data_IF_985800393031
#
_entry.id   IF_985800393031
#
_cell.length_a   1.000
_cell.length_b   1.000
_cell.length_c   1.000
_cell.angle_alpha   90.00
_cell.angle_beta   90.00
_cell.angle_gamma   90.00
#
_symmetry.space_group_name_H-M   'P 1'
#
loop_
_entity.id
_entity.type
_entity.pdbx_description
1 polymer ?
#
# COMPACT_ATOMS: atom_id res chain seq x y z
N UNK A 1 -16.48 21.42 17.65
CA UNK A 1 -16.92 21.33 16.05
C UNK A 1 -16.78 22.57 15.74
N UNK A 2 -16.00 23.64 16.12
CA UNK A 2 -16.38 25.02 16.03
C UNK A 2 -15.01 24.86 15.42
N UNK A 3 -13.69 24.20 14.92
CA UNK A 3 -12.77 24.13 14.16
C UNK A 3 -12.70 22.87 13.07
N UNK A 4 -13.95 22.12 12.90
CA UNK A 4 -13.90 21.40 11.49
C UNK A 4 -13.57 21.95 10.41
N UNK A 5 -12.33 21.70 9.37
CA UNK A 5 -11.75 22.11 8.75
C UNK A 5 -11.55 21.26 7.08
N UNK A 6 -11.89 19.97 7.67
CA UNK A 6 -11.87 18.83 6.44
C UNK A 6 -12.54 17.53 6.45
N UNK A 7 -13.18 17.08 5.69
CA UNK A 7 -14.38 15.93 6.20
C UNK A 7 -13.78 14.77 4.97
N UNK A 8 -13.38 13.77 5.07
CA UNK A 8 -13.08 12.72 4.19
C UNK A 8 -13.90 11.75 4.03
N UNK A 9 -14.61 11.58 3.37
CA UNK A 9 -15.79 10.67 2.73
C UNK A 9 -15.12 8.99 2.44
N UNK A 10 -15.90 8.04 2.92
CA UNK A 10 -16.08 6.92 2.84
C UNK A 10 -17.13 6.34 2.71
N UNK A 11 -17.84 6.15 1.05
CA UNK A 11 -19.40 6.03 0.61
C UNK A 11 -19.36 4.95 0.49
N UNK A 12 -18.25 3.92 0.27
CA UNK A 12 -18.31 2.21 0.14
C UNK A 12 -18.80 1.36 1.36
N UNK A 13 -18.93 0.79 1.82
CA UNK A 13 -19.39 -0.20 2.88
C UNK A 13 -18.11 -1.13 3.00
N UNK A 14 -17.75 -1.76 1.75
CA UNK A 14 -16.43 -2.39 1.19
C UNK A 14 -15.09 -2.08 1.96
N UNK A 15 -14.47 -2.79 2.63
CA UNK A 15 -13.07 -2.48 2.47
C UNK A 15 -12.45 -2.56 1.59
N UNK A 16 -11.22 -1.78 1.08
CA UNK A 16 -10.87 -1.19 -0.36
C UNK A 16 -9.25 -0.69 0.42
N UNK A 17 -8.31 -0.67 -0.25
CA UNK A 17 -6.96 0.11 0.35
C UNK A 17 -7.64 2.00 0.36
N UNK A 18 -8.08 2.34 -0.75
CA UNK A 18 -9.01 3.75 -0.21
C UNK A 18 -9.85 3.84 1.17
N UNK A 19 -10.22 3.06 1.59
CA UNK A 19 -10.90 3.00 2.68
C UNK A 19 -9.73 2.59 4.18
N UNK A 20 -8.67 2.09 3.44
CA UNK A 20 -8.02 1.61 4.31
C UNK A 20 -6.95 3.32 4.66
N UNK A 21 -6.71 4.01 3.60
CA UNK A 21 -6.09 5.52 3.60
C UNK A 21 -6.77 6.15 4.53
N UNK A 22 -8.43 6.13 4.82
CA UNK A 22 -8.80 6.89 5.74
C UNK A 22 -8.89 6.82 6.74
N UNK A 23 -8.89 5.31 6.91
CA UNK A 23 -8.75 5.03 8.91
C UNK A 23 -7.16 4.73 9.44
N UNK A 24 -6.68 5.22 8.47
CA UNK A 24 -5.18 5.62 8.60
C UNK A 24 -4.63 7.16 8.50
N UNK A 25 -5.12 7.81 8.23
CA UNK A 25 -4.53 9.21 7.88
C UNK A 25 -5.73 9.94 8.62
N UNK A 26 -6.90 9.70 9.28
CA UNK A 26 -7.96 10.72 9.70
C UNK A 26 -7.79 10.63 11.28
N UNK A 27 -7.39 9.60 11.64
CA UNK A 27 -6.87 10.12 13.22
C UNK A 27 -5.64 10.68 13.71
N UNK A 28 -4.30 10.18 12.78
CA UNK A 28 -3.68 10.98 12.81
C UNK A 28 -3.45 12.27 12.22
N UNK A 29 -4.47 13.07 11.57
CA UNK A 29 -4.31 14.34 10.92
C UNK A 29 -5.14 15.08 12.11
N UNK A 30 -6.24 14.53 12.65
CA UNK A 30 -6.79 14.85 13.37
C UNK A 30 -6.33 15.88 14.75
N UNK A 31 -4.63 15.13 14.93
CA UNK A 31 -4.05 15.56 15.77
C UNK A 31 -3.76 17.39 15.52
N UNK A 32 -3.78 17.20 14.22
CA UNK A 32 -3.09 18.44 13.73
C UNK A 32 -4.30 19.74 12.68
N UNK A 33 -5.43 19.18 12.79
CA UNK A 33 -6.62 20.27 12.13
C UNK A 33 -7.35 19.62 12.29
N UNK A 34 -8.68 19.92 11.97
CA UNK A 34 -10.34 19.67 12.67
C UNK A 34 -10.30 18.94 11.53
N UNK A 35 -10.38 17.27 11.43
CA UNK A 35 -10.83 16.53 10.10
C UNK A 35 -11.66 15.46 10.76
N UNK A 36 -12.78 15.14 10.28
CA UNK A 36 -13.39 13.86 10.69
C UNK A 36 -13.79 12.98 9.31
N UNK A 37 -13.86 12.26 9.50
CA UNK A 37 -14.48 10.98 8.42
C UNK A 37 -15.88 10.89 8.05
N UNK A 38 -16.48 10.74 6.66
CA UNK A 38 -18.01 10.68 7.04
C UNK A 38 -18.40 9.28 6.27
N UNK A 39 -19.14 8.31 6.21
CA UNK A 39 -19.44 7.28 5.58
C UNK A 39 -19.45 5.77 6.31
N UNK A 40 -20.09 5.04 5.83
CA UNK A 40 -20.07 3.60 6.67
C UNK A 40 -18.87 2.91 6.99
N UNK A 41 -18.45 1.92 7.56
CA UNK A 41 -17.76 0.82 7.77
C UNK A 41 -16.51 1.84 8.43
N UNK A 42 -16.31 2.48 9.29
CA UNK A 42 -15.49 3.15 9.71
C UNK A 42 -15.24 2.86 10.86
N UNK A 43 -14.47 2.49 12.02
CA UNK A 43 -14.09 1.77 13.13
C UNK A 43 -14.38 2.75 13.96
N UNK A 44 -14.50 2.57 15.38
CA UNK A 44 -15.19 3.49 16.63
C UNK A 44 -13.76 4.56 16.29
N UNK A 45 -12.07 4.09 16.17
CA UNK A 45 -11.20 5.14 16.43
C UNK A 45 -11.07 6.57 15.56
N UNK A 46 -11.86 5.57 14.27
CA UNK A 46 -11.82 7.29 13.17
C UNK A 46 -12.96 8.41 13.93
N UNK A 47 -12.25 9.67 14.00
CA UNK A 47 -12.96 10.57 13.90
C UNK A 47 -14.29 10.80 12.84
N UNK A 48 -14.94 10.66 13.60
CA UNK A 48 -16.31 10.44 12.25
C UNK A 48 -17.87 11.58 12.48
N UNK A 49 -18.40 11.94 11.65
CA UNK A 49 -20.14 12.54 12.01
C UNK A 49 -20.92 11.76 10.63
N UNK A 50 -22.09 11.68 10.50
CA UNK A 50 -23.19 10.79 9.98
C UNK A 50 -23.22 12.35 8.64
N UNK A 51 -23.44 11.57 7.53
CA UNK A 51 -23.30 12.22 6.26
C UNK A 51 -24.80 12.55 5.79
N UNK A 52 -25.90 12.70 6.74
CA UNK A 52 -26.81 13.27 6.59
C UNK A 52 -26.61 14.66 7.83
N UNK A 53 -25.50 14.94 8.30
CA UNK A 53 -25.40 16.24 9.06
C UNK A 53 -24.33 17.37 8.59
N UNK A 54 -23.69 16.63 7.76
CA UNK A 54 -23.01 17.30 6.78
C UNK A 54 -23.17 18.73 6.26
N UNK A 55 -24.58 18.42 5.62
CA UNK A 55 -25.07 19.67 4.67
C UNK A 55 -25.37 20.78 5.85
N UNK A 56 -25.87 20.41 7.23
CA UNK A 56 -25.90 21.55 8.18
C UNK A 56 -24.99 22.01 8.75
N UNK A 57 -23.56 21.93 8.02
CA UNK A 57 -22.38 22.50 9.22
C UNK A 57 -22.42 24.03 8.72
N UNK A 58 -22.02 25.15 8.91
CA UNK A 58 -21.79 26.70 9.30
C UNK A 58 -21.75 26.63 7.83
N UNK A 59 -22.27 27.44 6.91
CA UNK A 59 -21.84 28.05 5.96
C UNK A 59 -21.06 29.18 5.69
N UNK A 60 -20.15 29.71 7.14
CA UNK A 60 -19.74 30.69 7.30
C UNK A 60 -18.42 30.18 6.99
N UNK A 61 -17.64 29.53 7.50
CA UNK A 61 -16.49 28.21 7.45
C UNK A 61 -16.61 27.52 5.92
N UNK A 62 -15.29 28.02 5.47
CA UNK A 62 -14.92 26.73 3.89
C UNK A 62 -14.28 25.39 4.75
N UNK A 63 -14.92 24.43 3.67
CA UNK A 63 -14.23 23.48 4.33
C UNK A 63 -13.59 22.53 3.29
N UNK A 64 -12.79 21.78 3.54
CA UNK A 64 -12.31 21.24 2.27
C UNK A 64 -13.19 19.28 2.40
N UNK A 65 -13.58 18.93 1.79
CA UNK A 65 -14.14 17.53 1.02
C UNK A 65 -13.10 16.92 0.16
N UNK A 66 -12.40 16.02 0.75
CA UNK A 66 -11.76 15.32 0.07
C UNK A 66 -12.06 13.69 -0.46
N UNK A 67 -12.54 13.91 -1.46
CA UNK A 67 -12.78 12.51 -2.17
C UNK A 67 -11.36 12.27 -2.71
N UNK A 68 -11.93 10.52 -3.00
CA UNK A 68 -10.62 9.07 -3.24
C UNK A 68 -11.52 8.88 -4.57
N UNK A 69 -12.72 8.74 -4.61
CA UNK A 69 -13.74 8.06 -5.83
C UNK A 69 -14.59 9.07 -6.54
N UNK A 70 -15.04 8.37 -7.30
CA UNK A 70 -15.66 8.84 -8.37
C UNK A 70 -17.14 9.42 -7.60
N UNK A 71 -17.64 8.56 -6.69
CA UNK A 71 -19.48 8.64 -5.98
C UNK A 71 -18.70 9.64 -4.81
N UNK A 72 -17.86 9.98 -4.27
CA UNK A 72 -17.59 10.75 -3.67
C UNK A 72 -17.38 12.31 -4.12
N UNK A 73 -16.65 12.62 -5.29
CA UNK A 73 -16.26 13.66 -6.02
C UNK A 73 -18.06 13.84 -6.32
N UNK A 74 -19.05 13.16 -6.31
CA UNK A 74 -19.98 13.23 -7.45
C UNK A 74 -21.26 13.95 -6.02
N UNK A 75 -20.83 13.39 -4.99
CA UNK A 75 -21.57 13.42 -3.58
C UNK A 75 -21.08 15.25 -3.10
N UNK A 76 -19.40 15.61 -3.19
CA UNK A 76 -18.99 16.84 -3.18
C UNK A 76 -19.79 18.13 -3.57
N UNK A 77 -19.51 17.79 -5.39
CA UNK A 77 -20.39 18.41 -6.09
C UNK A 77 -21.87 18.94 -5.76
N UNK A 78 -22.79 18.14 -5.91
CA UNK A 78 -23.62 17.87 -4.87
C UNK A 78 -23.91 19.08 -3.82
N UNK A 79 -23.40 18.22 -2.27
CA UNK A 79 -23.08 19.55 -1.53
C UNK A 79 -22.54 20.92 -1.45
N UNK A 80 -22.21 21.52 -2.84
CA UNK A 80 -21.09 22.58 -3.02
C UNK A 80 -22.01 22.93 -3.71
N UNK A 81 -23.15 22.99 -5.12
CA UNK A 81 -23.73 23.36 -5.88
C UNK A 81 -25.36 23.55 -5.91
N UNK A 82 -25.26 22.26 -4.99
CA UNK A 82 -27.06 21.85 -5.17
C UNK A 82 -27.22 22.30 -3.70
N UNK A 83 -26.85 21.56 -2.46
CA UNK A 83 -26.88 22.17 -0.95
C UNK A 83 -26.07 23.68 -0.82
N UNK A 84 -25.46 24.14 -1.76
CA UNK A 84 -24.61 25.57 -1.62
C UNK A 84 -23.80 25.34 -0.09
N UNK A 85 -23.45 24.18 0.60
CA UNK A 85 -22.13 24.06 1.23
C UNK A 85 -21.01 24.43 0.90
N UNK A 86 -20.25 25.54 1.61
CA UNK A 86 -19.11 26.08 1.70
C UNK A 86 -17.78 25.13 1.53
N UNK A 87 -17.60 24.28 0.04
CA UNK A 87 -16.52 23.48 0.11
C UNK A 87 -15.60 23.92 -0.90
N UNK A 88 -14.36 22.96 -0.02
CA UNK A 88 -13.21 23.11 -1.19
C UNK A 88 -12.91 21.70 -1.75
N UNK A 89 -13.06 21.56 -2.91
CA UNK A 89 -13.31 20.16 -3.73
C UNK A 89 -11.83 19.43 -3.60
N UNK A 90 -11.66 18.19 -3.15
CA UNK A 90 -10.17 17.74 -3.35
C UNK A 90 -10.20 16.34 -3.78
N UNK A 91 -9.56 15.81 -4.66
CA UNK A 91 -9.34 14.50 -5.19
C UNK A 91 -8.30 13.69 -5.15
N UNK A 92 -7.72 13.04 -4.62
CA UNK A 92 -6.63 11.92 -4.49
C UNK A 92 -6.69 10.87 -5.79
N UNK A 93 -6.05 10.95 -6.61
CA UNK A 93 -5.54 9.70 -7.96
C UNK A 93 -4.53 9.00 -7.34
N UNK A 94 -5.10 7.32 -7.21
CA UNK A 94 -3.99 6.50 -7.36
C UNK A 94 -4.39 5.34 -8.47
N UNK A 95 -4.25 6.38 -9.83
CA UNK A 95 -4.90 5.33 -11.20
C UNK A 95 -3.86 5.15 -11.66
N UNK A 96 -3.50 3.71 -12.24
CA UNK A 96 -1.91 3.19 -13.04
C UNK A 96 -3.07 3.22 -14.79
N UNK A 97 -3.78 3.77 -15.29
CA UNK A 97 -4.31 3.71 -16.48
C UNK A 97 -5.64 5.10 -16.58
N UNK A 98 -5.44 5.52 -18.30
CA UNK A 98 -6.51 6.62 -18.37
C UNK A 98 -7.81 6.61 -17.53
N UNK A 99 -7.74 7.88 -17.17
CA UNK A 99 -9.38 8.21 -16.26
C UNK A 99 -10.55 7.67 -18.27
N UNK A 100 -11.87 7.75 -17.90
CA UNK A 100 -13.08 7.74 -18.51
C UNK A 100 -13.30 8.86 -18.53
N UNK A 101 -14.22 9.19 -20.17
CA UNK A 101 -14.14 10.74 -20.34
C UNK A 101 -15.38 11.03 -19.18
N UNK A 102 -16.49 10.55 -18.52
CA UNK A 102 -16.95 11.07 -16.97
C UNK A 102 -16.19 11.07 -15.62
N UNK A 103 -14.94 10.26 -15.51
CA UNK A 103 -14.23 10.56 -14.77
C UNK A 103 -13.19 12.07 -14.37
N UNK A 104 -12.49 12.20 -16.27
CA UNK A 104 -12.15 13.24 -16.07
C UNK A 104 -12.86 14.59 -16.42
N UNK A 105 -13.77 15.30 -16.50
CA UNK A 105 -14.98 15.89 -16.58
C UNK A 105 -15.51 15.82 -15.06
N UNK A 106 -15.13 14.46 -13.91
CA UNK A 106 -15.53 14.96 -12.20
C UNK A 106 -14.31 15.44 -12.03
N UNK A 107 -12.82 15.42 -12.26
CA UNK A 107 -11.59 16.09 -12.14
C UNK A 107 -11.33 17.35 -12.25
N UNK A 108 -12.14 17.20 -13.43
CA UNK A 108 -12.11 18.56 -13.60
C UNK A 108 -12.56 19.98 -13.35
N UNK A 109 -13.49 19.83 -12.42
CA UNK A 109 -14.69 20.48 -11.14
C UNK A 109 -14.05 20.29 -10.13
N UNK A 110 -13.00 19.84 -9.87
CA UNK A 110 -12.26 19.66 -8.51
C UNK A 110 -11.25 20.84 -8.12
N UNK A 111 -11.39 21.39 -7.26
CA UNK A 111 -10.41 22.69 -6.59
C UNK A 111 -9.06 22.57 -6.59
N UNK A 112 -8.68 21.22 -6.00
CA UNK A 112 -7.35 20.95 -6.12
C UNK A 112 -7.06 19.04 -6.49
N UNK A 113 -5.82 18.65 -6.71
CA UNK A 113 -5.66 17.27 -7.20
C UNK A 113 -4.37 17.00 -6.21
N UNK A 114 -4.45 15.54 -5.97
CA UNK A 114 -3.36 15.41 -5.45
C UNK A 114 -3.29 13.68 -6.29
N UNK A 115 -1.82 13.12 -6.29
CA UNK A 115 -1.83 11.67 -7.21
C UNK A 115 -0.54 10.98 -5.57
N UNK A 116 -1.19 9.78 -5.85
CA UNK A 116 -0.40 9.15 -4.83
C UNK A 116 1.08 8.69 -5.41
N UNK A 117 1.29 8.83 -6.67
CA UNK A 117 2.86 8.58 -7.38
C UNK A 117 3.04 9.30 -8.73
N UNK A 118 4.25 9.97 -9.46
CA UNK A 118 4.04 10.24 -10.26
C UNK A 118 3.72 9.91 -11.48
N UNK A 119 3.41 8.14 -11.69
CA UNK A 119 2.87 7.47 -12.91
C UNK A 119 1.36 7.45 -12.53
N UNK A 120 1.18 7.61 -11.12
CA UNK A 120 -0.46 8.21 -11.14
C UNK A 120 -0.83 9.54 -11.53
N UNK A 121 -0.14 10.74 -10.91
CA UNK A 121 0.11 11.97 -11.77
C UNK A 121 0.19 12.46 -13.48
N UNK A 122 0.71 10.96 -13.94
CA UNK A 122 0.95 11.01 -15.55
C UNK A 122 -0.34 11.22 -16.35
N UNK A 123 -1.52 10.67 -15.85
CA UNK A 123 -3.22 10.03 -16.65
C UNK A 123 -3.77 10.90 -15.67
N UNK A 124 -3.13 12.41 -15.03
CA UNK A 124 -4.34 13.46 -14.82
C UNK A 124 -4.04 14.51 -16.04
N UNK A 125 -4.91 15.36 -16.39
CA UNK A 125 -4.87 16.24 -17.21
C UNK A 125 -4.14 17.72 -16.80
N UNK A 126 -4.44 17.59 -15.54
CA UNK A 126 -4.35 19.05 -14.96
C UNK A 126 -3.35 18.46 -13.55
N UNK A 127 -1.89 19.52 -13.50
CA UNK A 127 -1.41 19.41 -12.11
C UNK A 127 -1.89 18.77 -11.26
N UNK A 128 -1.19 17.81 -10.44
CA UNK A 128 -1.71 17.50 -9.29
C UNK A 128 -0.30 17.35 -8.16
N UNK A 129 -0.34 17.95 -7.05
CA UNK A 129 0.56 17.39 -5.97
C UNK A 129 0.71 15.67 -5.94
N UNK A 130 1.86 15.73 -6.56
CA UNK A 130 1.98 14.18 -5.74
C UNK A 130 2.77 13.94 -4.38
N UNK A 131 2.25 13.35 -3.47
CA UNK A 131 2.40 13.15 -2.37
C UNK A 131 1.84 11.62 -2.22
N UNK A 132 2.94 10.86 -2.12
CA UNK A 132 2.85 9.29 -2.11
C UNK A 132 2.70 8.81 -0.82
N UNK A 133 1.96 7.55 -0.39
CA UNK A 133 1.74 6.87 0.70
C UNK A 133 2.55 6.60 1.69
N UNK A 134 2.21 6.76 2.69
CA UNK A 134 3.69 6.18 3.58
C UNK A 134 3.20 5.34 4.79
N UNK A 135 3.97 4.63 5.11
CA UNK A 135 3.82 3.52 6.32
C UNK A 135 3.57 4.28 7.61
N UNK A 136 3.36 2.91 8.61
CA UNK A 136 3.51 3.84 10.50
C UNK A 136 5.13 2.71 10.42
N UNK A 137 6.33 3.45 10.76
CA UNK A 137 7.35 2.81 11.46
C UNK A 137 7.71 2.47 12.21
N UNK A 138 6.60 3.67 13.67
CA UNK A 138 6.49 2.37 14.88
C UNK A 138 5.90 1.10 14.79
N UNK A 139 4.40 0.72 13.60
CA UNK A 139 4.40 -0.53 13.71
C UNK A 139 5.31 -1.14 13.29
N UNK A 140 5.61 -0.69 12.09
CA UNK A 140 6.62 -1.71 11.17
C UNK A 140 8.31 -1.17 11.63
N UNK A 141 8.45 -1.76 12.31
CA UNK A 141 10.28 -1.69 13.21
C UNK A 141 10.94 -3.03 13.15
N UNK A 142 11.95 -3.11 12.96
CA UNK A 142 12.85 -4.58 12.67
C UNK A 142 12.73 -4.93 13.80
N UNK A 143 12.90 -6.29 13.97
CA UNK A 143 13.12 -7.34 15.03
C UNK A 143 13.72 -7.37 15.88
N UNK A 144 13.74 -7.05 16.99
CA UNK A 144 14.88 -7.80 18.27
C UNK A 144 15.67 -8.65 18.08
N UNK A 145 14.73 -9.83 17.93
CA UNK A 145 15.28 -11.21 17.48
C UNK A 145 13.63 -12.07 16.21
N UNK A 146 14.88 -12.41 15.27
CA UNK A 146 13.94 -12.87 14.17
C UNK A 146 13.82 -14.13 15.02
N UNK A 147 14.96 -15.07 15.09
CA UNK A 147 14.61 -16.46 15.49
C UNK A 147 13.99 -16.60 16.72
N UNK A 148 13.84 -15.80 17.71
CA UNK A 148 12.24 -16.16 18.38
C UNK A 148 11.15 -15.97 17.89
N UNK A 149 10.79 -14.24 17.00
CA UNK A 149 9.85 -14.00 16.21
C UNK A 149 9.29 -15.31 15.40
N UNK A 150 9.92 -15.91 14.67
CA UNK A 150 10.04 -17.09 13.99
C UNK A 150 9.41 -18.32 14.42
N UNK A 151 10.23 -18.91 15.60
CA UNK A 151 9.81 -19.94 16.47
C UNK A 151 7.80 -19.51 17.23
N UNK A 152 7.81 -18.19 17.66
CA UNK A 152 6.21 -17.59 18.21
C UNK A 152 5.82 -17.73 16.85
N UNK A 153 5.47 -17.79 15.61
CA UNK A 153 5.16 -17.81 14.68
C UNK A 153 5.15 -19.24 13.74
N UNK A 154 5.55 -19.89 14.31
CA UNK A 154 6.30 -21.06 13.80
C UNK A 154 6.56 -21.75 12.22
N UNK A 155 7.18 -20.37 11.88
CA UNK A 155 8.04 -20.39 10.77
C UNK A 155 9.39 -20.76 10.88
N UNK A 156 9.49 -21.25 9.10
CA UNK A 156 10.93 -21.75 9.19
C UNK A 156 12.31 -21.29 9.49
N UNK A 157 13.09 -21.77 10.31
CA UNK A 157 14.80 -21.16 10.12
C UNK A 157 15.37 -21.46 8.17
N UNK A 158 16.24 -20.84 8.98
CA UNK A 158 17.20 -20.65 7.48
C UNK A 158 16.51 -19.11 6.89
N UNK A 159 17.05 -18.83 5.88
CA UNK A 159 17.19 -17.16 4.72
C UNK A 159 15.54 -17.78 4.62
N UNK A 160 14.80 -16.33 5.25
CA UNK A 160 12.92 -16.51 5.08
C UNK A 160 12.59 -15.60 3.89
N UNK A 161 11.56 -15.52 2.53
CA UNK A 161 11.64 -14.86 1.94
C UNK A 161 9.92 -14.73 1.74
N UNK A 162 9.37 -13.26 1.75
CA UNK A 162 8.09 -13.15 2.35
C UNK A 162 7.40 -12.99 0.81
N UNK A 163 6.06 -13.54 0.52
CA UNK A 163 5.12 -12.62 -0.64
C UNK A 163 3.94 -12.89 0.11
N UNK A 164 3.29 -11.53 0.26
CA UNK A 164 2.09 -11.37 1.06
C UNK A 164 0.85 -10.10 -0.04
N UNK A 165 0.16 -11.13 0.06
CA UNK A 165 -1.44 -10.83 -0.67
C UNK A 165 -2.54 -11.44 -0.93
N UNK A 166 -3.18 -11.00 -1.59
CA UNK A 166 -4.09 -12.42 -2.14
C UNK A 166 -3.79 -13.51 -3.59
N UNK A 167 -3.79 -14.27 -3.15
CA UNK A 167 -3.37 -15.58 -4.33
C UNK A 167 -4.06 -15.42 -5.61
N UNK A 168 -3.14 -14.60 -6.61
CA UNK A 168 -4.31 -14.61 -7.89
C UNK A 168 -2.84 -14.22 -9.34
N UNK A 169 -2.95 -14.42 -10.26
CA UNK A 169 -2.34 -14.17 -11.12
C UNK A 169 -1.95 -12.97 -11.34
N UNK A 170 -2.51 -12.03 -11.23
CA UNK A 170 -2.31 -10.07 -10.73
C UNK A 170 -1.20 -10.45 -10.02
N UNK A 171 -0.63 -10.74 -8.75
CA UNK A 171 0.34 -10.78 -7.55
C UNK A 171 1.52 -11.58 -8.11
N UNK A 172 1.48 -12.05 -9.28
CA UNK A 172 2.92 -12.45 -9.89
C UNK A 172 3.15 -14.05 -8.91
N UNK A 173 2.50 -14.22 -8.11
CA UNK A 173 2.65 -15.64 -7.06
C UNK A 173 3.22 -16.89 -8.11
N UNK A 174 2.63 -16.99 -9.27
CA UNK A 174 3.41 -18.28 -10.19
C UNK A 174 4.47 -17.92 -10.77
N UNK A 175 5.38 -16.65 -10.95
CA UNK A 175 6.51 -15.88 -11.22
C UNK A 175 7.34 -16.01 -9.89
N UNK A 176 7.01 -15.98 -8.65
CA UNK A 176 7.95 -16.77 -7.82
C UNK A 176 7.69 -17.60 -7.71
N UNK A 177 6.84 -18.75 -7.50
CA UNK A 177 6.56 -19.89 -7.85
C UNK A 177 7.84 -20.42 -8.95
N UNK A 178 7.82 -20.13 -9.79
CA UNK A 178 8.66 -20.28 -11.12
C UNK A 178 10.10 -20.10 -10.72
N UNK A 179 10.46 -18.79 -10.16
CA UNK A 179 11.94 -18.76 -9.13
C UNK A 179 12.69 -19.66 -8.04
N UNK A 180 11.51 -19.90 -7.49
CA UNK A 180 11.51 -20.94 -6.35
C UNK A 180 11.85 -22.25 -6.96
N UNK A 181 11.42 -22.74 -8.07
CA UNK A 181 11.97 -24.43 -8.56
C UNK A 181 13.14 -24.11 -9.03
N UNK A 182 13.70 -22.79 -9.87
CA UNK A 182 14.84 -22.70 -10.10
C UNK A 182 15.89 -22.48 -8.77
N UNK A 183 15.87 -22.29 -8.34
CA UNK A 183 16.41 -21.41 -7.26
C UNK A 183 16.35 -22.46 -6.25
N UNK A 184 15.65 -23.22 -5.27
CA UNK A 184 15.55 -23.37 -4.52
C UNK A 184 16.27 -25.47 -3.91
N UNK A 185 16.67 -25.97 -5.29
CA UNK A 185 17.00 -27.13 -5.52
C UNK A 185 18.41 -27.24 -4.83
N UNK A 186 19.29 -25.92 -5.32
CA UNK A 186 20.32 -25.66 -5.20
C UNK A 186 20.71 -25.43 -3.65
N UNK A 187 19.77 -24.80 -2.75
CA UNK A 187 19.28 -23.85 -1.59
C UNK A 187 18.88 -24.42 -0.38
N UNK A 188 19.24 -25.38 0.00
CA UNK A 188 18.54 -26.09 0.91
C UNK A 188 18.01 -25.14 2.08
N UNK A 189 18.76 -24.30 2.53
CA UNK A 189 18.58 -23.29 3.41
C UNK A 189 17.55 -22.17 3.58
N UNK A 190 16.85 -22.01 2.08
CA UNK A 190 16.22 -20.97 2.18
C UNK A 190 14.77 -21.59 2.16
N UNK A 191 13.49 -20.72 2.11
CA UNK A 191 11.82 -21.14 2.75
C UNK A 191 11.54 -19.83 2.11
N UNK A 192 10.17 -20.23 1.67
CA UNK A 192 9.61 -18.98 0.53
C UNK A 192 8.14 -19.06 1.44
N UNK A 193 7.28 -17.93 2.47
CA UNK A 193 5.84 -17.92 2.71
C UNK A 193 5.59 -17.25 2.08
N UNK A 194 4.37 -17.23 1.78
CA UNK A 194 2.76 -16.57 1.21
C UNK A 194 1.94 -16.36 2.00
N UNK A 195 1.61 -15.13 1.95
CA UNK A 195 0.46 -15.36 3.19
C UNK A 195 -1.11 -14.16 2.23
N UNK A 196 -1.69 -14.65 3.06
CA UNK A 196 -3.29 -14.28 1.99
C UNK A 196 -3.59 -15.53 1.50
N UNK A 197 -5.37 -15.30 0.53
CA UNK A 197 -5.63 -16.18 0.55
C UNK A 197 -5.73 -16.26 -1.24
N UNK A 198 -6.26 -17.36 -1.71
CA UNK A 198 -7.30 -17.74 -3.30
C UNK A 198 -8.65 -17.05 -2.50
N UNK A 199 -9.89 -16.28 -3.49
CA UNK A 199 -10.82 -16.27 -3.59
C UNK A 199 -11.32 -17.58 -4.26
N UNK A 200 -12.60 -18.14 -4.23
CA UNK A 200 -13.02 -19.25 -4.96
C UNK A 200 -12.81 -19.36 -6.80
N UNK A 201 -12.52 -17.99 -7.36
CA UNK A 201 -11.96 -17.68 -8.79
C UNK A 201 -10.79 -17.98 -8.78
N UNK A 202 -9.62 -17.99 -8.11
CA UNK A 202 -8.07 -18.50 -7.65
C UNK A 202 -7.82 -20.22 -7.22
N UNK A 203 -8.80 -20.52 -6.30
CA UNK A 203 -8.38 -21.60 -5.63
C UNK A 203 -7.72 -22.76 -6.66
N UNK A 204 -8.16 -23.21 -8.13
CA UNK A 204 -7.63 -23.92 -8.87
C UNK A 204 -6.31 -23.46 -9.53
N UNK A 205 -5.55 -21.63 -9.32
CA UNK A 205 -4.81 -21.08 -9.85
C UNK A 205 -3.79 -21.34 -8.76
N UNK A 206 -3.80 -22.14 -7.23
CA UNK A 206 -3.10 -22.04 -5.98
C UNK A 206 -3.11 -23.61 -6.26
N UNK A 207 -3.55 -24.13 -6.57
CA UNK A 207 -3.39 -25.65 -6.51
C UNK A 207 -2.38 -26.10 -7.76
N UNK A 208 -2.80 -25.45 -8.59
CA UNK A 208 -1.63 -25.27 -9.64
C UNK A 208 -0.17 -25.03 -8.98
N UNK A 209 -0.11 -24.11 -8.35
CA UNK A 209 1.36 -23.17 -8.31
C UNK A 209 1.77 -24.69 -7.26
N UNK A 210 0.95 -24.78 -6.47
CA UNK A 210 1.34 -26.08 -5.09
C UNK A 210 1.69 -27.42 -5.53
N UNK A 211 0.76 -28.03 -7.10
CA UNK A 211 1.41 -29.37 -7.99
C UNK A 211 2.99 -29.35 -8.21
N UNK A 212 3.43 -28.20 -8.89
CA UNK A 212 4.63 -27.13 -9.47
C UNK A 212 5.88 -27.36 -8.71
N UNK A 213 5.93 -26.93 -6.92
CA UNK A 213 6.06 -27.20 -6.08
C UNK A 213 6.57 -28.44 -5.71
N UNK A 214 5.42 -29.37 -5.54
CA UNK A 214 5.68 -30.57 -4.84
C UNK A 214 6.35 -31.37 -6.69
N UNK A 215 5.73 -31.31 -7.44
CA UNK A 215 6.95 -31.89 -9.04
C UNK A 215 8.32 -31.75 -9.05
N UNK A 216 8.33 -30.24 -8.37
CA UNK A 216 10.03 -30.00 -8.14
C UNK A 216 10.54 -30.32 -6.92
N UNK A 217 10.02 -31.31 -6.30
CA UNK A 217 10.29 -31.34 -4.40
C UNK A 217 10.59 -31.06 -3.34
N UNK A 218 10.49 -29.33 -3.93
CA UNK A 218 10.59 -28.47 -2.65
C UNK A 218 9.10 -27.78 -1.96
N UNK A 219 8.09 -28.73 -1.79
CA UNK A 219 6.67 -28.38 -1.81
C UNK A 219 7.00 -28.06 0.09
N UNK A 220 7.67 -28.51 0.94
CA UNK A 220 8.03 -28.25 2.54
C UNK A 220 8.73 -27.61 2.55
N UNK A 221 9.58 -26.62 1.66
CA UNK A 221 9.96 -24.91 2.15
C UNK A 221 9.01 -24.11 1.16
N UNK A 222 7.95 -23.74 0.48
CA UNK A 222 7.49 -23.05 0.42
C UNK A 222 6.02 -23.39 0.84
N UNK A 223 5.59 -22.72 1.62
CA UNK A 223 4.38 -22.42 2.52
C UNK A 223 3.31 -21.26 2.17
N UNK A 224 1.85 -21.91 1.55
CA UNK A 224 0.85 -21.24 1.66
C UNK A 224 0.56 -20.67 3.40
N UNK A 225 0.33 -19.54 3.95
CA UNK A 225 -0.33 -19.68 5.26
C UNK A 225 -1.69 -19.00 5.22
N UNK A 226 -2.25 -18.83 4.42
CA UNK A 226 -3.80 -18.36 4.57
C UNK A 226 -3.93 -17.10 4.94
N UNK A 227 -4.77 -16.42 5.35
CA UNK A 227 -5.03 -15.32 5.89
C UNK A 227 -4.72 -15.18 7.30
N UNK A 228 -4.01 -14.17 7.64
CA UNK A 228 -3.77 -13.90 9.18
C UNK A 228 -3.99 -12.96 10.08
N UNK A 229 -4.28 -12.54 11.21
CA UNK A 229 -4.51 -11.56 12.01
C UNK A 229 -3.94 -10.60 11.60
N UNK A 230 -4.14 -9.01 11.66
CA UNK A 230 -3.59 -8.35 11.35
C UNK A 230 -1.96 -8.20 12.21
N UNK A 231 -1.65 -8.44 13.29
CA UNK A 231 -1.14 -8.20 14.34
C UNK A 231 0.13 -9.61 14.13
N UNK A 232 -0.07 -10.81 13.58
CA UNK A 232 0.61 -11.39 12.75
C UNK A 232 1.10 -11.18 11.33
N UNK A 233 0.28 -10.80 11.15
CA UNK A 233 0.97 -9.90 9.23
C UNK A 233 1.89 -8.75 9.94
N UNK A 234 2.23 -8.33 10.61
CA UNK A 234 2.89 -7.12 11.42
C UNK A 234 4.08 -7.83 11.97
N UNK A 235 3.77 -8.79 12.87
CA UNK A 235 5.15 -9.93 12.86
C UNK A 235 5.83 -10.54 12.22
N UNK A 236 5.42 -11.11 11.16
CA UNK A 236 5.50 -11.59 9.81
C UNK A 236 6.63 -11.33 9.23
N UNK A 237 6.40 -9.79 8.58
CA UNK A 237 7.13 -9.13 8.03
C UNK A 237 8.67 -8.76 8.52
N UNK A 238 8.26 -8.79 9.71
CA UNK A 238 9.76 -8.44 11.28
C UNK A 238 10.47 -9.96 11.04
N UNK A 239 9.94 -10.98 10.64
CA UNK A 239 10.19 -12.14 10.90
C UNK A 239 11.20 -12.43 9.19
N UNK A 240 11.06 -11.65 8.14
CA UNK A 240 11.93 -11.68 6.87
C UNK A 240 12.79 -11.68 6.68
N UNK A 241 13.68 -12.01 5.88
CA UNK A 241 15.15 -11.55 5.61
C UNK A 241 14.78 -10.69 4.14
N UNK A 242 13.85 -11.31 2.79
CA UNK A 242 13.53 -10.62 1.79
C UNK A 242 12.37 -10.67 1.80
N UNK A 243 11.48 -9.66 0.90
CA UNK A 243 10.31 -9.64 0.54
C UNK A 243 10.70 -9.20 -0.94
N UNK A 244 9.30 -10.40 -1.40
CA UNK A 244 8.94 -10.17 -3.24
C UNK A 244 7.31 -9.75 -3.05
N UNK A 245 6.95 -8.40 -4.38
CA UNK A 245 6.20 -8.32 -4.94
C UNK A 245 6.55 -8.44 -6.40
N UNK A 246 6.30 -9.68 -6.74
CA UNK A 246 6.21 -9.80 -8.41
C UNK A 246 4.85 -9.69 -9.10
N UNK A 247 4.04 -8.37 -8.84
CA UNK A 247 3.08 -7.92 -8.88
C UNK A 247 3.04 -7.29 -10.74
N UNK A 248 2.66 -8.08 -10.88
CA UNK A 248 1.61 -7.56 -12.57
C UNK A 248 1.32 -6.42 -12.64
N UNK A 249 0.28 -5.96 -11.54
CA UNK A 249 -0.73 -5.01 -11.26
C UNK A 249 -0.63 -4.47 -10.07
N UNK A 250 -0.46 -3.26 -9.63
CA UNK A 250 -1.03 -2.55 -8.39
C UNK A 250 -1.95 -1.01 -8.27
N UNK A 251 -2.07 -0.47 -7.22
CA UNK A 251 -2.45 0.79 -7.44
C UNK A 251 -1.18 1.59 -6.79
N UNK A 252 -1.04 1.35 -6.38
CA UNK A 252 0.00 1.82 -4.84
C UNK A 252 1.25 0.62 -4.49
N UNK A 253 1.08 0.10 -4.07
CA UNK A 253 1.59 -1.20 -3.44
C UNK A 253 1.83 -0.90 -2.24
N UNK A 254 1.87 -1.00 -0.75
CA UNK A 254 1.90 -0.24 0.73
C UNK A 254 3.07 -1.78 1.13
N UNK A 255 2.91 -3.10 0.52
CA UNK A 255 3.14 -4.22 1.00
C UNK A 255 5.37 -3.79 0.99
N UNK A 256 5.85 -3.53 -0.04
CA UNK A 256 7.41 -3.50 0.06
C UNK A 256 7.85 -2.13 0.97
N UNK A 257 6.92 -1.37 0.97
CA UNK A 257 7.24 -0.17 2.08
C UNK A 257 7.25 -1.30 3.43
N UNK A 258 6.23 -1.52 3.87
CA UNK A 258 5.74 -2.56 4.95
C UNK A 258 6.94 -3.38 5.26
N UNK A 259 7.52 -3.99 4.50
CA UNK A 259 8.83 -4.56 4.99
C UNK A 259 9.99 -4.08 5.06
N UNK A 260 10.13 -2.63 4.07
CA UNK A 260 11.72 -2.09 4.31
C UNK A 260 11.35 -1.34 5.93
N UNK A 261 10.12 -0.93 6.12
CA UNK A 261 10.12 -0.30 7.67
C UNK A 261 10.56 -1.59 8.06
N UNK A 262 10.04 -2.78 8.04
CA UNK A 262 10.77 -3.91 8.82
C UNK A 262 12.06 -4.38 8.99
N UNK A 263 13.14 -2.88 8.09
CA UNK A 263 14.56 -3.85 8.11
C UNK A 263 14.61 -4.77 7.01
N UNK A 264 13.67 -4.99 6.03
CA UNK A 264 13.65 -6.20 5.10
C UNK A 264 13.43 -5.28 3.95
N UNK A 265 14.66 -6.22 3.00
CA UNK A 265 14.88 -5.50 1.39
C UNK A 265 13.64 -5.96 0.91
N UNK A 266 13.73 -5.02 -0.47
CA UNK A 266 12.30 -5.61 -1.08
C UNK A 266 12.73 -5.65 -2.50
N UNK A 267 12.28 -7.05 -3.69
CA UNK A 267 12.22 -7.51 -4.75
C UNK A 267 10.80 -7.20 -5.08
N UNK A 268 11.25 -6.10 -6.47
CA UNK A 268 9.43 -5.58 -6.73
C UNK A 268 9.65 -5.89 -8.57
N UNK A 269 8.82 -5.46 -8.85
CA UNK A 269 8.72 -5.60 -10.53
C UNK A 269 8.67 -4.10 -11.25
N UNK A 270 9.44 -3.86 -11.86
CA UNK A 270 9.26 -2.26 -12.85
C UNK A 270 8.06 -1.99 -13.58
N UNK A 271 7.67 -0.50 -13.32
CA UNK A 271 6.61 0.03 -13.60
C UNK A 271 5.11 -0.11 -13.26
N UNK A 272 5.48 -0.95 -12.42
CA UNK A 272 4.06 -1.84 -11.01
C UNK A 272 3.90 -0.68 -9.96
N UNK A 273 2.66 -0.05 -9.96
CA UNK A 273 1.95 0.69 -8.82
C UNK A 273 3.27 1.95 -8.46
N UNK A 274 3.85 1.90 -7.46
CA UNK A 274 4.87 3.07 -7.28
C UNK A 274 6.16 2.19 -6.77
N UNK A 275 6.25 1.21 -7.13
CA UNK A 275 7.51 0.00 -6.93
C UNK A 275 9.22 0.61 -6.97
N UNK A 276 8.92 1.47 -8.21
CA UNK A 276 9.87 1.93 -9.13
C UNK A 276 10.59 3.44 -8.33
N UNK A 277 9.40 4.33 -7.54
CA UNK A 277 9.61 5.24 -6.35
C UNK A 277 10.15 4.76 -4.95
N UNK A 278 10.19 3.65 -4.99
CA UNK A 278 9.98 2.60 -3.49
C UNK A 278 11.47 2.58 -3.32
N UNK A 279 11.50 1.83 -4.24
CA UNK A 279 12.71 0.66 -4.28
C UNK A 279 14.12 1.79 -5.19
N UNK A 280 15.36 1.54 -4.09
CA UNK A 280 16.43 2.10 -4.92
C UNK A 280 17.22 1.00 -5.35
N UNK A 281 16.86 0.75 -6.38
CA UNK A 281 17.59 -0.15 -6.85
C UNK A 281 19.51 -1.08 -6.63
N UNK A 282 19.23 -1.80 -5.71
CA UNK A 282 20.92 -1.85 -5.82
C UNK A 282 21.23 -1.66 -4.41
N UNK A 283 20.34 -0.85 -3.62
CA UNK A 283 21.21 -0.29 -2.67
C UNK A 283 19.65 -0.96 -1.25
N UNK A 284 18.38 -0.82 -1.74
CA UNK A 284 17.55 -1.02 -0.97
C UNK A 284 16.59 -2.36 -1.03
N UNK A 285 16.73 -3.08 -2.45
CA UNK A 285 16.39 -3.72 -2.84
C UNK A 285 16.96 -4.09 -3.95
N UNK A 286 15.96 -4.88 -5.60
CA UNK A 286 16.03 -5.03 -6.62
C UNK A 286 14.49 -4.45 -7.62
N UNK A 287 14.99 -4.28 -8.46
CA UNK A 287 13.88 -4.06 -9.25
C UNK A 287 13.99 -5.04 -10.97
N UNK A 288 13.14 -6.18 -10.60
CA UNK A 288 13.38 -6.82 -11.78
C UNK A 288 12.20 -6.47 -13.23
N UNK A 289 12.37 -6.84 -14.67
CA UNK A 289 11.66 -6.91 -15.18
C UNK A 289 10.25 -7.23 -14.79
N UNK A 290 8.69 -6.24 -15.53
CA UNK A 290 7.45 -7.23 -14.78
C UNK A 290 7.21 -8.15 -15.77
N UNK A 291 6.47 -9.21 -15.31
CA UNK A 291 5.98 -10.30 -16.41
C UNK A 291 6.97 -11.09 -16.41
N UNK A 292 8.56 -11.30 -16.52
CA UNK A 292 9.58 -12.20 -16.70
C UNK A 292 10.23 -12.53 -15.44
N UNK A 293 9.56 -13.88 -15.01
CA UNK A 293 10.24 -15.23 -14.34
C UNK A 293 11.68 -14.94 -13.76
N UNK A 294 12.48 -15.20 -15.08
CA UNK A 294 14.17 -15.18 -15.59
C UNK A 294 14.66 -13.81 -14.43
N UNK A 295 14.11 -12.79 -14.95
CA UNK A 295 14.65 -11.47 -14.34
C UNK A 295 14.31 -11.08 -12.98
N UNK A 296 13.37 -11.92 -12.17
CA UNK A 296 12.65 -12.02 -10.95
C UNK A 296 13.40 -13.05 -10.44
N UNK A 297 14.02 -14.26 -10.77
CA UNK A 297 15.14 -15.00 -10.36
C UNK A 297 16.42 -14.70 -10.40
N UNK A 298 16.80 -13.69 -11.46
CA UNK A 298 18.18 -13.11 -11.60
C UNK A 298 17.83 -11.92 -9.85
N UNK A 299 17.38 -11.03 -10.10
CA UNK A 299 17.33 -10.08 -9.00
C UNK A 299 17.24 -11.00 -7.52
N UNK A 300 16.41 -11.79 -7.38
CA UNK A 300 16.48 -12.64 -6.24
C UNK A 300 17.58 -13.62 -5.59
N UNK A 301 18.35 -14.06 -6.66
CA UNK A 301 19.49 -14.67 -7.08
C UNK A 301 20.91 -13.12 -6.43
N UNK A 302 20.99 -12.33 -6.71
CA UNK A 302 22.14 -11.53 -6.28
C UNK A 302 21.31 -11.23 -5.11
N UNK A 303 20.18 -11.07 -4.58
CA UNK A 303 19.83 -10.75 -3.27
C UNK A 303 20.06 -11.60 -2.30
N UNK A 304 20.61 -13.36 -2.51
CA UNK A 304 20.29 -13.98 -1.96
C UNK A 304 21.69 -14.21 -1.42
N UNK A 305 22.29 -14.80 -2.34
CA UNK A 305 23.92 -14.99 -2.69
C UNK A 305 24.51 -14.47 -1.88
N UNK A 306 25.01 -12.77 -1.19
CA UNK A 306 26.17 -12.23 -0.29
C UNK A 306 24.64 -12.21 0.75
N UNK A 307 25.06 -12.53 2.16
CA UNK A 307 23.90 -12.44 3.05
C UNK A 307 23.89 -11.19 4.01
N UNK A 308 25.70 -10.72 4.28
CA UNK A 308 26.18 -9.33 4.02
C UNK A 308 25.69 -8.19 3.69
N UNK A 309 25.60 -8.08 2.48
CA UNK A 309 24.98 -7.56 1.37
C UNK A 309 23.72 -7.31 1.85
N UNK A 310 22.68 -8.37 1.68
CA UNK A 310 21.12 -8.68 2.05
C UNK A 310 21.03 -7.55 3.69
N UNK A 311 21.82 -8.10 4.45
CA UNK A 311 21.48 -7.39 5.77
C UNK A 311 21.83 -5.98 5.61
N UNK A 312 22.77 -5.25 5.02
CA UNK A 312 23.20 -4.03 4.58
C UNK A 312 22.10 -3.41 4.01
N UNK A 313 21.47 -4.30 3.06
CA UNK A 313 20.30 -3.73 2.07
C UNK A 313 18.94 -3.49 3.17
N UNK A 314 18.59 -4.08 3.89
CA UNK A 314 17.66 -3.90 5.31
C UNK A 314 17.95 -2.73 5.91
N UNK A 315 19.05 -2.48 6.11
CA UNK A 315 19.49 -1.40 7.31
C UNK A 315 19.06 0.19 6.50
N UNK A 316 19.59 0.17 5.26
CA UNK A 316 19.04 1.02 3.83
C UNK A 316 17.82 1.36 3.69
N UNK A 317 17.00 0.14 3.70
CA UNK A 317 15.53 -0.47 3.16
C UNK A 317 14.88 0.95 4.34
N UNK A 318 14.82 0.64 5.30
CA UNK A 318 14.57 1.10 6.67
C UNK A 318 14.84 2.46 6.89
N UNK A 319 15.97 3.01 6.72
CA UNK A 319 16.59 4.25 6.73
C UNK A 319 15.89 4.99 5.27
N UNK A 320 15.78 4.43 4.51
CA UNK A 320 15.19 5.38 3.10
C UNK A 320 13.25 5.73 3.55
N UNK A 321 12.88 4.09 4.29
CA UNK A 321 11.59 4.12 4.92
C UNK A 321 11.70 5.41 5.46
N UNK A 322 11.90 5.37 6.98
CA UNK A 322 11.69 6.46 7.65
C UNK A 322 12.31 7.79 7.34
N UNK A 323 13.08 8.11 5.99
CA UNK A 323 13.23 9.47 5.32
C UNK A 323 12.10 9.73 4.79
N UNK A 324 11.68 9.13 3.90
CA UNK A 324 10.69 9.61 2.67
C UNK A 324 9.37 8.98 2.91
N UNK A 325 9.10 8.07 3.57
CA UNK A 325 7.55 7.08 3.53
C UNK A 325 6.86 6.78 4.68
N UNK A 326 7.13 8.18 6.34
CA UNK A 326 6.56 7.90 7.09
C UNK A 326 5.23 7.90 6.71
N UNK A 327 4.60 7.63 7.56
CA UNK A 327 2.66 8.06 7.38
C UNK A 327 2.95 9.55 7.67
N UNK A 328 3.39 9.40 8.61
CA UNK A 328 3.34 11.38 9.25
C UNK A 328 3.55 12.28 8.26
N UNK A 329 4.80 12.14 7.47
CA UNK A 329 5.36 13.07 6.37
C UNK A 329 3.85 13.20 5.27
N UNK A 330 3.16 11.92 5.24
CA UNK A 330 2.07 12.03 4.04
C UNK A 330 0.95 12.91 4.61
N UNK A 331 0.72 12.50 5.85
CA UNK A 331 -0.29 13.30 6.44
C UNK A 331 -0.46 14.62 6.93
N UNK A 332 1.06 15.33 7.02
CA UNK A 332 2.25 17.06 6.69
C UNK A 332 1.57 17.00 5.34
N UNK A 333 1.86 16.58 4.02
CA UNK A 333 1.78 16.95 3.05
C UNK A 333 0.67 17.02 2.09
N UNK A 334 -0.42 16.55 3.48
CA UNK A 334 -2.03 16.31 2.70
C UNK A 334 -2.33 18.00 3.38
N UNK A 335 -2.25 17.74 4.68
CA UNK A 335 -2.67 18.85 5.44
C UNK A 335 -2.06 20.48 4.93
N UNK A 336 -1.21 20.52 4.21
CA UNK A 336 -0.32 21.58 3.56
C UNK A 336 -1.39 22.11 2.43
N UNK A 337 -2.05 20.99 1.96
CA UNK A 337 -2.78 21.10 0.27
C UNK A 337 -4.37 21.60 0.93
N UNK A 338 -4.66 21.18 2.22
CA UNK A 338 -5.92 21.40 2.72
C UNK A 338 -6.05 23.23 3.17
N UNK A 339 -4.57 23.17 3.74
CA UNK A 339 -4.16 24.34 3.89
C UNK A 339 -4.38 25.61 3.04
N UNK A 340 -3.82 25.19 2.14
CA UNK A 340 -3.43 26.10 1.11
C UNK A 340 -4.96 25.79 0.14
N UNK A 341 -5.70 25.50 0.02
CA UNK A 341 -7.46 25.20 -0.24
C UNK A 341 -7.96 26.35 0.49
N UNK A 342 -8.28 26.65 1.52
CA UNK A 342 -8.52 27.10 2.61
C UNK A 342 -8.49 28.63 2.78
N UNK A 343 -7.09 29.27 1.97
CA UNK A 343 -6.36 29.89 2.49
C UNK A 343 -5.46 30.20 3.23
N UNK A 344 -4.96 29.36 3.70
CA UNK A 344 -4.48 29.72 5.19
C UNK A 344 -3.22 29.21 5.33
N UNK A 345 -2.17 29.67 5.03
CA UNK A 345 -0.65 30.28 5.09
C UNK A 345 0.17 29.55 6.38
#
# INVERSE_FOLDING_TARGET
>A
MQDLRVIAPNLKRRLSGVTTTVIRLVPLQSQWIGIVATGPGLPPEVPHIPLIKVPFLSRRLARVWHARRNTEMVMGLFLKHVLRCNFKLLFTSAAQRDHSGYTKWLISKMDGLIATSPQAASFLERPARVIMHGVNTELFHPAEDKAALRRELNLPEGLLIGCFGRIRPQKGVDLLVDAAVDLLPSRPDIHIVFTGRATSEFEAFQAEQEQKLAAAGIADRVRFLGERPWDEIVKTYRALDLFVAPARHEGFGLTPLEAMASGVPAVACHDVGAFSAQIIDGETGRLAEKDNADALTEALRHMIDDRAALASAGIAARKHVESNFAIEGEARAIIEVYRGLLGQT
#
